data_IF_578706846271
#
_entry.id   IF_578706846271
#
_cell.length_a   1.000
_cell.length_b   1.000
_cell.length_c   1.000
_cell.angle_alpha   90.00
_cell.angle_beta   90.00
_cell.angle_gamma   90.00
#
_symmetry.space_group_name_H-M   'P 1'
#
loop_
_entity.id
_entity.type
_entity.pdbx_description
1 polymer ?
#
# COMPACT_ATOMS: atom_id res chain seq x y z
N UNK A 1 -4.44 -30.93 2.53
CA UNK A 1 -3.28 -30.25 1.98
C UNK A 1 -3.13 -29.43 3.45
N UNK A 2 -2.04 -29.59 4.20
CA UNK A 2 -1.01 -28.80 5.24
C UNK A 2 -0.20 -27.69 4.74
N UNK A 3 -0.54 -26.64 4.61
CA UNK A 3 0.65 -25.39 3.79
C UNK A 3 1.77 -25.72 5.57
N UNK A 4 3.16 -26.45 4.91
CA UNK A 4 4.16 -26.09 6.08
C UNK A 4 4.86 -24.53 5.76
N UNK A 5 4.11 -23.76 6.49
CA UNK A 5 4.60 -22.80 7.22
C UNK A 5 6.15 -22.43 7.71
N UNK A 6 7.09 -22.86 7.12
CA UNK A 6 8.78 -22.03 7.61
C UNK A 6 8.25 -21.00 7.86
N UNK A 7 7.91 -21.07 9.38
CA UNK A 7 7.25 -19.14 10.08
C UNK A 7 8.50 -17.95 10.27
N UNK A 8 9.95 -18.87 9.97
CA UNK A 8 11.08 -17.90 10.04
C UNK A 8 11.72 -17.28 8.86
N UNK A 9 11.31 -18.74 7.65
CA UNK A 9 11.51 -18.21 6.17
C UNK A 9 10.47 -16.88 5.82
N UNK A 10 9.39 -17.27 6.59
CA UNK A 10 8.15 -16.76 5.80
C UNK A 10 8.25 -15.27 6.46
N UNK A 11 8.07 -15.04 7.63
CA UNK A 11 8.52 -13.81 8.47
C UNK A 11 9.67 -12.87 7.80
N UNK A 12 10.54 -13.32 7.44
CA UNK A 12 11.99 -12.87 6.61
C UNK A 12 11.75 -12.01 5.31
N UNK A 13 11.00 -13.18 4.39
CA UNK A 13 10.32 -12.78 3.01
C UNK A 13 9.51 -11.63 3.04
N UNK A 14 7.94 -11.92 4.02
CA UNK A 14 6.96 -10.93 4.58
C UNK A 14 7.64 -9.50 4.94
N UNK A 15 8.64 -9.45 5.82
CA UNK A 15 8.99 -8.57 6.51
C UNK A 15 10.11 -7.83 5.63
N UNK A 16 11.14 -8.22 4.87
CA UNK A 16 12.10 -8.01 4.13
C UNK A 16 12.35 -7.92 2.46
N UNK A 17 10.54 -8.64 1.89
CA UNK A 17 10.55 -8.24 0.35
C UNK A 17 9.65 -8.03 0.23
N UNK A 18 8.20 -8.65 0.87
CA UNK A 18 6.62 -8.42 0.64
C UNK A 18 5.99 -6.93 1.04
N UNK A 19 6.33 -6.56 2.44
CA UNK A 19 5.92 -5.59 3.33
C UNK A 19 6.35 -4.08 2.59
N UNK A 20 8.02 -4.01 2.02
CA UNK A 20 8.91 -2.70 1.83
C UNK A 20 8.19 -2.64 0.26
N UNK A 21 8.44 -3.88 -0.48
CA UNK A 21 7.36 -3.61 -2.17
C UNK A 21 6.29 -3.09 -1.78
N UNK A 22 5.07 -3.30 -0.92
CA UNK A 22 3.69 -3.05 -1.07
C UNK A 22 3.88 -1.48 -0.94
N UNK A 23 4.36 -1.33 0.41
CA UNK A 23 4.83 -0.15 0.54
C UNK A 23 5.14 1.14 -0.44
N UNK A 24 6.31 0.88 -1.07
CA UNK A 24 6.52 1.13 -2.16
C UNK A 24 5.76 1.41 -3.83
N UNK A 25 5.28 0.47 -4.15
CA UNK A 25 4.53 0.45 -4.69
C UNK A 25 2.67 1.29 -4.59
N UNK A 26 2.39 0.63 -3.23
CA UNK A 26 1.42 1.85 -3.56
C UNK A 26 1.25 3.45 -3.16
N UNK A 27 2.69 3.92 -2.05
CA UNK A 27 3.27 5.36 -2.27
C UNK A 27 3.42 5.96 -3.85
N UNK A 28 4.18 5.00 -4.65
CA UNK A 28 4.64 5.40 -5.82
C UNK A 28 2.98 5.55 -6.97
N UNK A 29 2.13 4.50 -6.51
CA UNK A 29 1.14 5.04 -6.69
C UNK A 29 0.46 6.03 -6.73
N UNK A 30 0.38 6.77 -5.62
CA UNK A 30 -0.40 7.69 -4.49
C UNK A 30 0.22 8.86 -4.76
N UNK A 31 1.71 9.10 -4.10
CA UNK A 31 2.15 10.10 -4.47
C UNK A 31 3.74 10.01 -4.25
N UNK A 32 4.46 10.72 -4.90
CA UNK A 32 6.01 10.20 -5.00
C UNK A 32 6.50 11.81 -4.17
N UNK A 33 6.08 12.98 -3.61
CA UNK A 33 6.31 13.51 -2.92
C UNK A 33 6.81 13.33 -1.25
N UNK A 34 7.54 13.91 -1.17
CA UNK A 34 8.23 13.83 0.53
C UNK A 34 7.33 14.58 1.41
N UNK A 35 6.93 15.47 1.14
CA UNK A 35 6.13 16.20 2.32
C UNK A 35 5.03 15.78 2.46
N UNK A 36 4.26 14.63 1.80
CA UNK A 36 2.81 13.30 1.95
C UNK A 36 3.19 12.35 2.55
N UNK A 37 4.17 12.45 3.12
CA UNK A 37 5.12 11.10 4.06
C UNK A 37 3.88 10.99 5.56
N UNK A 38 3.59 11.70 6.02
CA UNK A 38 2.90 12.05 6.95
C UNK A 38 1.18 11.52 6.99
N UNK A 39 1.31 11.74 5.52
CA UNK A 39 -0.23 11.16 5.57
C UNK A 39 -0.51 9.93 5.12
N UNK A 40 0.40 9.10 4.92
CA UNK A 40 0.39 7.29 4.77
C UNK A 40 0.78 6.83 6.80
N UNK A 41 1.22 7.66 7.46
CA UNK A 41 1.15 7.13 8.44
C UNK A 41 0.15 7.27 9.51
N UNK A 42 -0.30 6.18 9.91
CA UNK A 42 -1.67 5.59 10.67
C UNK A 42 -2.34 5.28 9.98
N UNK A 43 -2.73 5.82 8.45
CA UNK A 43 -3.59 5.39 7.19
C UNK A 43 -4.38 4.22 7.33
N UNK A 44 -5.64 3.94 7.76
CA UNK A 44 -6.57 2.84 7.53
C UNK A 44 -6.47 1.97 6.22
N UNK A 45 -6.61 3.09 5.01
CA UNK A 45 -6.76 3.15 3.97
C UNK A 45 -5.49 2.70 3.21
N UNK A 46 -4.31 3.02 3.59
CA UNK A 46 -3.11 2.91 3.08
C UNK A 46 -2.47 1.38 3.51
N UNK A 47 -3.03 1.10 4.74
CA UNK A 47 -2.77 -0.18 5.52
C UNK A 47 -3.17 -1.30 4.95
N UNK A 48 -4.70 -1.30 4.79
CA UNK A 48 -5.31 -2.34 4.01
C UNK A 48 -4.96 -2.41 2.65
N UNK A 49 -4.87 -1.65 1.58
CA UNK A 49 -3.92 -1.48 0.53
C UNK A 49 -2.91 -2.06 0.39
N UNK A 50 -1.92 -1.79 1.72
CA UNK A 50 -0.72 -2.71 1.17
C UNK A 50 -0.80 -4.08 1.89
N UNK A 51 -1.59 -4.67 2.40
CA UNK A 51 -1.93 -6.19 2.88
C UNK A 51 -2.73 -6.50 1.73
N UNK A 52 -3.14 -6.05 1.08
CA UNK A 52 -4.00 -6.43 0.12
C UNK A 52 -3.12 -6.49 -1.04
N UNK A 53 -1.93 -6.06 -1.69
CA UNK A 53 -0.58 -5.73 -2.20
C UNK A 53 0.13 -7.18 -1.93
N UNK A 54 0.32 -6.83 -0.35
CA UNK A 54 1.24 -8.37 0.10
C UNK A 54 0.56 -9.59 -0.34
N UNK A 55 -0.35 -9.55 0.29
CA UNK A 55 -1.49 -11.28 0.15
C UNK A 55 -1.30 -11.80 -1.41
N UNK A 56 -1.63 -10.64 -2.23
CA UNK A 56 -1.48 -10.62 -3.53
C UNK A 56 -0.41 -11.56 -4.02
N UNK A 57 0.97 -11.08 -3.72
CA UNK A 57 2.66 -11.43 -4.51
C UNK A 57 2.79 -12.90 -3.35
N UNK A 58 2.10 -13.30 -2.12
CA UNK A 58 2.58 -14.00 -1.33
C UNK A 58 1.77 -15.12 -1.99
N UNK A 59 0.31 -15.02 -2.43
CA UNK A 59 -0.53 -16.10 -3.65
C UNK A 59 -0.41 -16.16 -4.63
N UNK A 60 0.80 -14.98 -5.50
CA UNK A 60 1.26 -15.42 -6.89
C UNK A 60 2.82 -15.15 -6.97
N UNK A 61 3.68 -16.11 -6.47
CA UNK A 61 4.75 -15.64 -6.51
C UNK A 61 5.75 -15.84 -7.85
N UNK A 62 4.59 -16.70 -8.82
CA UNK A 62 5.01 -16.93 -10.03
C UNK A 62 4.22 -15.97 -11.17
N UNK A 63 4.97 -15.61 -12.05
CA UNK A 63 4.52 -14.53 -13.06
C UNK A 63 3.44 -15.35 -14.20
N UNK A 64 4.11 -16.09 -14.31
CA UNK A 64 3.10 -17.50 -15.12
C UNK A 64 2.16 -18.36 -14.68
N UNK A 65 1.07 -18.81 -15.08
CA UNK A 65 0.37 -20.14 -14.42
C UNK A 65 -0.21 -20.46 -15.13
N UNK A 66 -0.54 -21.57 -14.95
CA UNK A 66 -1.86 -22.35 -15.97
C UNK A 66 -3.62 -22.04 -15.87
N UNK A 67 -3.60 -21.38 -14.74
CA UNK A 67 -4.64 -21.03 -14.33
C UNK A 67 -4.88 -19.59 -14.65
N UNK A 68 -5.63 -18.51 -15.35
CA UNK A 68 -5.95 -17.03 -15.47
C UNK A 68 -5.85 -16.55 -13.66
N UNK A 69 -4.79 -15.30 -13.75
CA UNK A 69 -4.82 -14.90 -12.96
C UNK A 69 -5.20 -13.56 -12.85
N UNK A 70 -6.31 -13.45 -11.73
CA UNK A 70 -6.82 -12.61 -11.93
C UNK A 70 -5.77 -10.96 -11.47
N UNK A 71 -5.35 -10.40 -12.37
CA UNK A 71 -4.69 -8.88 -11.90
C UNK A 71 -5.16 -8.18 -10.12
N UNK A 72 -4.33 -8.01 -10.23
CA UNK A 72 -4.52 -7.21 -8.26
C UNK A 72 -5.90 -6.54 -8.50
N UNK A 73 -6.51 -7.61 -7.37
CA UNK A 73 -7.93 -6.98 -7.34
C UNK A 73 -8.40 -5.99 -7.90
N UNK A 74 -9.70 -5.61 -8.60
CA UNK A 74 -10.42 -4.65 -9.01
C UNK A 74 -10.56 -3.59 -7.60
N UNK A 75 -10.53 -4.04 -6.48
CA UNK A 75 -10.98 -2.99 -5.31
C UNK A 75 -10.15 -2.13 -4.95
N UNK A 76 -8.34 -2.51 -5.07
CA UNK A 76 -7.24 -1.99 -5.48
C UNK A 76 -7.04 -0.79 -6.39
N UNK A 77 -7.61 -0.65 -7.26
CA UNK A 77 -7.59 0.46 -8.12
C UNK A 77 -8.30 1.41 -7.55
N UNK A 78 -9.51 0.79 -6.87
CA UNK A 78 -10.80 1.88 -6.64
C UNK A 78 -9.79 2.74 -5.16
N UNK A 79 -9.29 2.12 -4.54
CA UNK A 79 -8.56 2.07 -3.15
C UNK A 79 -7.56 3.13 -3.51
N UNK A 80 -7.10 3.25 -4.63
CA UNK A 80 -5.74 3.66 -5.05
C UNK A 80 -6.67 5.42 -5.11
N UNK A 81 -7.69 5.07 -5.90
CA UNK A 81 -8.06 6.22 -6.40
C UNK A 81 -9.15 7.22 -4.98
N UNK A 82 -9.54 6.58 -4.15
CA UNK A 82 -9.48 7.18 -3.22
C UNK A 82 -8.97 7.24 -2.38
N UNK A 83 -7.35 7.01 -2.44
CA UNK A 83 -6.10 7.43 -1.53
C UNK A 83 -5.78 9.18 -2.09
N UNK A 84 -5.93 9.01 -3.27
CA UNK A 84 -5.36 10.30 -4.16
C UNK A 84 -6.25 11.05 -3.84
N UNK A 85 -7.54 10.62 -3.70
CA UNK A 85 -8.47 12.21 -3.29
C UNK A 85 -8.56 12.52 -1.79
N UNK A 86 -8.27 11.53 -0.90
CA UNK A 86 -8.27 11.59 1.02
C UNK A 86 -6.68 12.35 0.89
N UNK A 87 -5.59 12.10 0.26
CA UNK A 87 -4.76 12.95 0.21
C UNK A 87 -4.72 14.63 -0.26
N UNK A 88 -5.41 14.48 -1.56
CA UNK A 88 -5.71 16.17 -1.92
C UNK A 88 -6.62 16.90 -0.85
N UNK A 89 -7.44 16.18 -0.53
CA UNK A 89 -7.90 16.93 1.24
C UNK A 89 -7.26 17.26 1.89
N UNK A 90 -6.55 15.85 2.21
CA UNK A 90 -5.51 16.62 3.40
C UNK A 90 -4.74 17.66 3.59
N UNK A 91 -3.97 17.85 2.10
CA UNK A 91 -2.92 18.75 1.79
C UNK A 91 -3.93 19.89 1.78
N UNK A 92 -4.81 20.44 1.53
CA UNK A 92 -5.94 21.55 1.59
C UNK A 92 -5.75 22.10 3.03
N UNK A 93 -6.22 20.85 4.14
CA UNK A 93 -6.10 21.05 5.45
C UNK A 93 -4.91 21.24 6.02
N UNK A 94 -3.75 20.79 5.46
CA UNK A 94 -2.57 21.31 6.34
C UNK A 94 -2.19 22.38 5.87
N UNK A 95 -2.40 22.79 4.64
CA UNK A 95 -1.59 24.34 3.93
C UNK A 95 -2.59 25.55 4.68
N UNK A 96 -3.50 24.80 4.94
CA UNK A 96 -4.56 25.95 5.29
C UNK A 96 -3.95 26.17 7.17
N UNK A 97 -3.73 25.27 8.19
CA UNK A 97 -2.97 25.70 9.10
C UNK A 97 -1.64 26.47 9.31
N UNK A 98 -0.86 25.68 8.31
CA UNK A 98 0.76 27.02 8.00
C UNK A 98 0.13 28.49 8.00
N UNK A 99 -0.45 28.74 7.15
CA UNK A 99 -1.39 30.37 7.14
C UNK A 99 -1.56 30.93 8.26
N UNK A 100 -2.16 30.19 9.03
CA UNK A 100 -2.92 30.16 10.27
C UNK A 100 -1.77 30.68 11.63
N UNK A 101 -0.88 29.87 11.37
CA UNK A 101 0.17 29.97 12.26
C UNK A 101 1.38 30.88 12.31
N UNK A 102 1.19 31.74 11.28
CA UNK A 102 2.42 33.04 10.91
C UNK A 102 1.40 34.32 11.18
N UNK A 103 -0.10 34.55 12.08
CA UNK A 103 -0.38 35.68 12.45
C UNK A 103 -0.33 35.47 13.89
#
# INVERSE_FOLDING_TARGET
MRIEMDFDLDDNYIMGVLLPSAINEVKGAVSTNKEDEPFFENNSTFNLLVLNIMRHHYENPSTTSQFQKFEVPTSSLSLIQRLRGDLAVWRLENLNTESESMK
#
